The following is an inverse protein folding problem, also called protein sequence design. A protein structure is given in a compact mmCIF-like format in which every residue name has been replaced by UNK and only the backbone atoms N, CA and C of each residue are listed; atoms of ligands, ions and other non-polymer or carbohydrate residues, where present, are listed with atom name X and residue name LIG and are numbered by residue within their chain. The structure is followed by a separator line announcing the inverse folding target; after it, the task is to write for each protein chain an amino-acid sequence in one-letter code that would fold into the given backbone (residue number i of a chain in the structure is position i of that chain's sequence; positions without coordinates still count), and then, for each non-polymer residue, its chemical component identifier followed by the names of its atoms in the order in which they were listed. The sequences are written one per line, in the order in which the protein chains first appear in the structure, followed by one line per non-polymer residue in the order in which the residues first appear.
data_IF_917662944072
#
_entry.id   IF_917662944072
#
_cell.length_a   1.000
_cell.length_b   1.000
_cell.length_c   1.000
_cell.angle_alpha   90.00
_cell.angle_beta   90.00
_cell.angle_gamma   90.00
#
_symmetry.space_group_name_H-M   'P 1'
#
loop_
_entity.id
_entity.type
_entity.pdbx_description
1 polymer ?
#
# COMPACT_ATOMS: atom_id res chain seq x y z
N UNK A 1 24.46 -5.78 -16.53
CA UNK A 1 23.17 -5.92 -16.51
C UNK A 1 22.66 -4.87 -16.14
N UNK A 2 21.60 -4.18 -17.01
CA UNK A 2 21.10 -2.87 -16.81
C UNK A 2 20.40 -2.96 -15.27
N UNK A 3 20.19 -2.11 -14.36
CA UNK A 3 20.06 -1.76 -13.11
C UNK A 3 18.67 -1.16 -13.64
N UNK A 4 17.47 -2.71 -13.53
CA UNK A 4 15.98 -2.41 -13.73
C UNK A 4 15.57 -0.92 -12.99
N UNK A 5 16.11 0.24 -13.65
CA UNK A 5 15.84 1.23 -12.94
C UNK A 5 14.14 1.74 -13.05
N UNK A 6 13.93 1.61 -12.01
CA UNK A 6 11.82 2.03 -11.56
C UNK A 6 12.12 3.34 -12.45
N UNK A 7 10.95 3.51 -13.87
CA UNK A 7 11.00 4.67 -14.55
C UNK A 7 10.00 5.35 -13.61
N UNK A 8 9.18 5.06 -12.95
CA UNK A 8 8.34 5.95 -11.93
C UNK A 8 9.34 6.89 -10.83
N UNK A 9 9.98 6.14 -10.58
CA UNK A 9 11.26 7.17 -9.39
C UNK A 9 12.16 7.81 -10.46
N UNK A 10 12.59 7.58 -11.49
CA UNK A 10 13.21 8.44 -12.60
C UNK A 10 12.19 9.86 -12.56
N UNK A 11 11.18 10.10 -12.94
CA UNK A 11 9.85 11.00 -13.20
C UNK A 11 9.88 12.08 -11.88
N UNK A 12 10.52 11.70 -11.08
CA UNK A 12 10.51 12.78 -9.58
C UNK A 12 12.11 12.61 -8.99
N UNK A 13 13.10 13.39 -9.42
CA UNK A 13 14.17 13.33 -8.92
C UNK A 13 14.12 14.72 -7.75
N UNK A 14 13.64 15.31 -7.75
CA UNK A 14 13.35 16.33 -6.86
C UNK A 14 13.54 16.32 -5.47
N UNK A 15 12.84 14.94 -4.91
CA UNK A 15 12.44 14.34 -3.22
C UNK A 15 14.15 13.71 -2.66
N UNK A 16 14.88 14.27 -1.59
CA UNK A 16 15.60 13.66 -0.70
C UNK A 16 15.09 12.31 0.12
N UNK A 17 15.70 11.43 0.55
CA UNK A 17 15.33 10.70 1.77
C UNK A 17 14.75 11.67 2.90
N UNK A 18 15.90 12.93 3.01
CA UNK A 18 14.92 13.79 3.96
C UNK A 18 13.35 13.93 3.69
N UNK A 19 13.37 14.89 2.84
CA UNK A 19 11.81 15.33 2.13
C UNK A 19 11.11 13.90 2.17
N UNK A 20 11.43 12.80 1.99
CA UNK A 20 10.20 11.51 2.20
C UNK A 20 10.00 11.97 3.24
N UNK A 21 10.86 11.78 4.41
CA UNK A 21 10.98 11.41 5.75
C UNK A 21 9.81 12.50 6.22
N UNK A 22 10.23 13.52 5.53
CA UNK A 22 9.16 14.81 6.36
C UNK A 22 7.57 15.13 5.45
N UNK A 23 7.46 14.17 4.18
CA UNK A 23 5.97 13.94 4.05
C UNK A 23 4.84 13.76 4.89
N UNK A 24 3.88 14.24 5.05
CA UNK A 24 2.78 14.01 5.79
C UNK A 24 2.29 12.51 5.35
N UNK A 25 1.59 11.87 6.19
CA UNK A 25 1.11 10.49 6.02
C UNK A 25 0.16 10.69 4.82
N UNK A 26 -0.30 11.67 4.40
CA UNK A 26 -1.38 11.27 3.76
C UNK A 26 -0.81 12.06 2.50
N UNK A 27 -0.06 12.25 2.01
CA UNK A 27 0.90 12.65 0.88
C UNK A 27 1.60 11.13 0.78
N UNK A 28 1.96 10.47 1.88
CA UNK A 28 2.33 9.33 1.76
C UNK A 28 1.09 8.22 0.84
N UNK A 29 0.60 7.87 2.08
CA UNK A 29 -0.61 7.39 1.21
C UNK A 29 -1.44 7.95 -0.13
N UNK A 30 -0.99 8.76 -0.30
CA UNK A 30 -1.47 9.08 -1.74
C UNK A 30 -0.62 8.34 -3.08
N UNK A 31 0.55 8.22 -3.01
CA UNK A 31 1.40 8.07 -3.57
C UNK A 31 1.30 6.14 -3.33
N UNK A 32 1.31 6.00 -1.75
CA UNK A 32 0.97 4.43 -1.69
C UNK A 32 -0.49 3.63 -2.40
N UNK A 33 -1.21 3.85 -2.19
CA UNK A 33 -2.82 3.86 -2.84
C UNK A 33 -2.28 3.39 -4.34
N UNK A 34 -2.31 4.32 -5.74
CA UNK A 34 -1.53 3.88 -6.76
C UNK A 34 -0.21 2.83 -6.45
N UNK A 35 0.54 2.72 -6.26
CA UNK A 35 1.25 1.39 -6.10
C UNK A 35 1.38 0.32 -5.21
N UNK A 36 -0.37 0.30 -4.51
CA UNK A 36 -0.77 -1.22 -4.37
C UNK A 36 -1.80 -1.60 -5.45
N UNK A 37 -2.35 -0.79 -5.76
CA UNK A 37 -3.58 -0.59 -7.14
C UNK A 37 -2.55 -1.40 -8.06
N UNK A 38 -1.52 -0.64 -8.49
CA UNK A 38 -0.77 -1.24 -9.34
C UNK A 38 -0.38 -2.85 -9.22
N UNK A 39 0.54 -2.92 -7.82
CA UNK A 39 0.49 -4.27 -7.43
C UNK A 39 -0.54 -5.47 -7.84
N UNK A 40 -1.32 -5.28 -6.71
CA UNK A 40 -2.90 -6.25 -7.44
C UNK A 40 -3.37 -6.30 -8.33
N UNK A 41 -3.52 -5.28 -9.27
CA UNK A 41 -3.89 -5.41 -10.54
C UNK A 41 -2.59 -5.78 -11.71
N UNK A 42 -1.38 -5.96 -11.46
CA UNK A 42 -0.84 -7.06 -11.86
C UNK A 42 -0.50 -8.36 -11.13
N UNK A 43 -0.94 -8.39 -10.15
CA UNK A 43 -0.94 -9.98 -9.15
C UNK A 43 -2.29 -10.95 -9.82
N UNK A 44 -3.26 -10.12 -10.12
CA UNK A 44 -4.26 -10.77 -10.58
C UNK A 44 -4.41 -11.03 -11.87
N UNK A 45 -3.89 -10.12 -12.64
CA UNK A 45 -3.98 -9.97 -14.35
C UNK A 45 -4.17 -11.80 -14.92
N UNK A 46 -4.65 -12.25 -15.62
CA UNK A 46 -5.22 -13.26 -15.66
C UNK A 46 -5.90 -13.35 -17.46
N UNK A 47 -5.17 -14.08 -18.63
CA UNK A 47 -5.52 -13.76 -20.26
C UNK A 47 -6.62 -13.91 -19.80
N UNK A 48 -7.73 -15.08 -19.41
CA UNK A 48 -8.99 -15.89 -19.52
C UNK A 48 -9.90 -14.89 -18.65
N UNK A 49 -9.52 -13.70 -18.44
CA UNK A 49 -10.36 -13.41 -17.20
C UNK A 49 -10.98 -11.66 -17.95
N UNK A 50 -12.17 -11.20 -18.29
CA UNK A 50 -12.48 -10.31 -18.16
C UNK A 50 -12.45 -8.97 -17.54
N UNK A 51 -11.97 -7.69 -18.00
CA UNK A 51 -11.91 -6.42 -17.08
C UNK A 51 -13.34 -6.79 -15.88
N UNK A 52 -14.44 -7.17 -15.80
CA UNK A 52 -15.42 -7.02 -14.58
C UNK A 52 -14.61 -8.30 -13.68
N UNK A 53 -14.42 -9.57 -13.94
CA UNK A 53 -14.27 -10.53 -13.43
C UNK A 53 -12.89 -9.61 -12.65
N UNK A 54 -11.70 -9.34 -13.55
CA UNK A 54 -10.48 -8.55 -12.57
C UNK A 54 -10.67 -7.19 -11.60
N UNK A 55 -11.50 -6.24 -12.14
CA UNK A 55 -12.26 -5.75 -11.36
C UNK A 55 -12.92 -6.25 -9.72
N UNK A 56 -13.99 -7.63 -9.85
CA UNK A 56 -14.26 -8.06 -8.71
C UNK A 56 -13.02 -8.49 -7.86
N UNK A 57 -12.12 -9.26 -8.34
CA UNK A 57 -10.87 -9.35 -7.66
C UNK A 57 -10.42 -8.84 -6.65
N UNK A 58 -9.86 -7.70 -8.04
CA UNK A 58 -9.19 -6.25 -7.43
C UNK A 58 -9.81 -5.79 -6.22
N UNK A 59 -10.77 -5.60 -6.14
CA UNK A 59 -11.59 -4.65 -5.31
C UNK A 59 -11.79 -5.92 -3.89
N UNK A 60 -11.45 -7.23 -3.54
CA UNK A 60 -10.91 -8.21 -2.12
C UNK A 60 -9.97 -7.94 -1.78
N UNK A 61 -9.28 -7.25 -2.73
CA UNK A 61 -7.66 -6.23 -2.54
C UNK A 61 -7.59 -5.10 -2.00
N UNK A 62 -8.41 -4.39 -2.76
CA UNK A 62 -8.31 -2.66 -3.01
C UNK A 62 -8.86 -2.20 -1.68
N UNK A 63 -10.03 -2.66 -1.40
CA UNK A 63 -11.34 -2.25 -0.64
C UNK A 63 -10.79 -1.71 1.02
N UNK A 64 -10.57 -0.79 1.47
CA UNK A 64 -10.58 0.15 3.21
C UNK A 64 -10.68 -1.21 4.30
N UNK A 65 -11.51 -1.89 3.98
CA UNK A 65 -11.30 -3.36 5.23
C UNK A 65 -10.58 -4.50 4.73
N UNK A 66 -10.52 -4.40 3.63
CA UNK A 66 -9.47 -5.85 3.39
C UNK A 66 -8.09 -4.97 3.06
N UNK A 67 -7.58 -3.64 3.42
CA UNK A 67 -6.45 -3.53 3.92
C UNK A 67 -6.55 -2.99 5.26
N UNK A 68 -7.11 -2.71 5.92
CA UNK A 68 -7.61 -3.04 7.14
C UNK A 68 -6.56 -4.07 7.98
N UNK A 69 -7.48 -5.89 7.37
CA UNK A 69 -6.92 -6.70 7.72
C UNK A 69 -5.67 -7.34 7.66
N UNK A 70 -5.04 -6.63 6.40
CA UNK A 70 -3.63 -6.91 6.00
C UNK A 70 -2.68 -6.02 6.81
N UNK A 71 -2.92 -4.65 6.83
CA UNK A 71 -1.98 -4.42 7.96
C UNK A 71 -2.23 -4.81 9.38
N UNK A 72 -3.20 -5.33 10.11
CA UNK A 72 -3.38 -6.01 11.09
C UNK A 72 -2.53 -7.16 11.03
N UNK A 73 -2.39 -7.82 10.10
CA UNK A 73 -2.63 -9.45 9.98
C UNK A 73 -0.06 -8.87 9.71
N UNK A 74 -0.02 -7.61 8.99
CA UNK A 74 1.49 -7.85 8.74
C UNK A 74 2.18 -6.98 10.30
N UNK A 75 1.90 -6.43 10.82
CA UNK A 75 1.91 -5.53 12.26
C UNK A 75 3.42 -6.51 12.91
N UNK A 76 2.76 -8.03 12.75
CA UNK A 76 4.31 -8.61 13.73
C UNK A 76 5.47 -8.84 13.07
N UNK A 77 5.33 -8.67 11.59
CA UNK A 77 6.26 -8.56 10.64
C UNK A 77 6.90 -6.51 10.04
N UNK A 78 6.34 -6.32 10.68
CA UNK A 78 6.70 -4.44 10.60
C UNK A 78 7.92 -4.23 11.39
N UNK A 79 8.99 -3.46 10.89
CA UNK A 79 10.18 -2.76 11.61
C UNK A 79 9.63 -1.69 12.48
N UNK A 80 10.37 -1.60 13.25
CA UNK A 80 9.80 -0.48 14.09
C UNK A 80 9.47 1.21 13.71
N UNK A 81 10.54 1.67 12.60
CA UNK A 81 10.15 2.68 11.39
C UNK A 81 9.20 2.20 11.34
N UNK A 82 8.64 1.56 10.29
CA UNK A 82 7.61 0.70 9.49
C UNK A 82 6.12 0.90 10.32
N UNK A 83 6.33 0.89 11.62
CA UNK A 83 5.17 0.43 12.22
C UNK A 83 4.86 1.96 12.42
N UNK A 84 6.00 3.26 12.92
CA UNK A 84 6.06 4.30 12.91
C UNK A 84 4.89 4.63 12.24
N UNK A 85 5.19 4.58 10.94
CA UNK A 85 4.91 5.25 9.82
C UNK A 85 3.28 4.80 9.84
N UNK A 86 2.80 3.44 9.65
CA UNK A 86 1.33 3.34 10.25
C UNK A 86 0.53 4.03 11.12
N UNK A 87 1.40 4.03 12.31
CA UNK A 87 0.87 4.80 13.51
C UNK A 87 0.27 6.78 13.06
N UNK A 88 1.24 7.11 12.29
CA UNK A 88 1.07 8.01 11.62
C UNK A 88 0.00 8.42 11.15
N UNK A 89 0.07 7.32 9.75
CA UNK A 89 -1.12 7.41 8.66
C UNK A 89 -2.71 7.09 9.31
N UNK A 90 -2.48 6.79 10.69
CA UNK A 90 -3.59 6.18 11.26
C UNK A 90 -4.17 7.25 11.91
N UNK A 91 -3.30 7.89 12.44
CA UNK A 91 -4.00 9.48 13.27
C UNK A 91 -4.10 10.63 12.77
N UNK A 92 -4.48 10.48 11.28
CA UNK A 92 -4.39 11.64 10.58
C UNK A 92 -5.69 12.01 10.39
N UNK A 93 -6.05 13.08 10.19
CA UNK A 93 -7.40 13.70 10.34
C UNK A 93 -7.79 14.03 8.78
N UNK A 94 -8.76 12.79 8.57
CA UNK A 94 -9.59 13.13 6.91
C UNK A 94 -10.19 13.91 7.33
N UNK A 95 -10.36 15.19 6.47
CA UNK A 95 -11.44 16.20 6.72
C UNK A 95 -12.60 15.72 5.22
N UNK A 96 -12.60 14.48 5.36
CA UNK A 96 -13.14 13.50 4.57
C UNK A 96 -14.20 12.63 5.39
N UNK A 97 -15.14 12.26 6.03
CA UNK A 97 -15.10 10.96 6.09
C UNK A 97 -15.99 10.14 5.25
N UNK A 98 -15.81 8.69 5.03
CA UNK A 98 -16.87 8.19 4.05
C UNK A 98 -17.91 7.93 4.53
N UNK A 99 -18.97 8.47 4.13
CA UNK A 99 -19.81 8.24 4.52
C UNK A 99 -20.59 6.01 4.35
N UNK A 100 -20.37 5.10 5.48
CA UNK A 100 -20.56 3.97 5.50
C UNK A 100 -19.35 2.94 5.69
N UNK A 101 -18.21 3.23 5.71
CA UNK A 101 -16.84 2.66 6.07
C UNK A 101 -17.26 2.82 7.42
N UNK A 102 -16.35 1.50 8.07
CA UNK A 102 -15.79 2.34 9.53
C UNK A 102 -15.07 2.96 9.74
N UNK A 103 -15.25 4.13 10.40
CA UNK A 103 -13.61 4.84 10.58
C UNK A 103 -12.17 4.42 11.00
N UNK A 104 -12.86 3.60 11.67
CA UNK A 104 -11.40 2.64 12.44
C UNK A 104 -10.62 2.16 11.32
N UNK A 105 -11.51 1.28 10.32
CA UNK A 105 -11.17 0.09 8.69
C UNK A 105 -10.06 1.37 8.00
N UNK A 106 -10.67 2.84 7.41
CA UNK A 106 -10.32 3.70 6.96
C UNK A 106 -8.82 4.28 7.34
N UNK A 107 -8.73 4.44 9.05
CA UNK A 107 -7.46 4.99 9.40
C UNK A 107 -6.36 4.11 8.83
N UNK A 108 -7.08 2.79 9.08
CA UNK A 108 -5.61 1.72 9.45
C UNK A 108 -5.65 1.37 7.80
N UNK A 109 -6.28 1.34 6.53
CA UNK A 109 -6.02 1.67 5.43
C UNK A 109 -4.68 2.72 4.83
N UNK A 110 -5.48 3.78 5.52
CA UNK A 110 -4.66 4.99 5.11
C UNK A 110 -3.36 4.67 5.86
N UNK A 111 -3.08 4.05 6.84
CA UNK A 111 -1.29 3.71 7.58
C UNK A 111 -0.77 2.72 6.75
N UNK A 112 -1.44 1.93 6.02
CA UNK A 112 -1.56 0.76 4.80
C UNK A 112 -0.96 1.65 3.68
N UNK A 113 -1.53 2.36 3.19
CA UNK A 113 -1.18 3.20 2.09
C UNK A 113 0.28 4.20 2.41
N UNK A 114 0.01 5.06 3.21
CA UNK A 114 1.35 5.70 3.96
C UNK A 114 2.64 4.74 3.85
N UNK A 115 2.54 3.31 4.40
CA UNK A 115 4.14 2.77 4.58
C UNK A 115 4.17 2.12 2.87
N UNK A 116 3.45 1.69 2.26
CA UNK A 116 3.87 1.97 0.90
C UNK A 116 4.37 2.50 0.18
N UNK A 117 3.52 3.76 0.23
CA UNK A 117 4.35 4.84 -0.45
C UNK A 117 5.63 5.46 0.16
N UNK A 118 5.89 5.35 1.66
CA UNK A 118 7.46 5.52 2.07
C UNK A 118 8.32 4.68 1.65
N UNK A 119 8.13 3.14 1.40
CA UNK A 119 8.79 2.20 0.87
C UNK A 119 9.13 2.59 -0.81
N UNK A 120 8.18 2.72 -1.57
CA UNK A 120 8.27 3.14 -2.50
C UNK A 120 9.11 4.55 -3.26
N UNK A 121 8.67 5.34 -2.38
CA UNK A 121 9.19 6.86 -2.80
C UNK A 121 10.79 6.42 -1.88
N UNK A 122 11.67 5.56 -1.06
CA UNK A 122 12.55 5.22 -0.56
C UNK A 122 13.21 4.33 -1.42
N UNK A 123 12.57 3.79 -2.42
CA UNK A 123 13.26 2.93 -3.38
C UNK A 123 13.27 1.00 -2.78
N UNK A 124 12.25 1.14 -1.60
CA UNK A 124 12.96 -0.64 -1.37
C UNK A 124 11.43 -1.16 -2.16
N UNK A 125 12.29 -1.27 -2.78
CA UNK A 125 11.09 -2.37 -4.16
C UNK A 125 10.92 -3.67 -2.76
N UNK A 126 12.27 -4.44 -2.74
CA UNK A 126 12.61 -5.64 -2.13
C UNK A 126 11.21 -5.96 -0.86
N UNK A 127 11.23 -4.67 0.16
CA UNK A 127 10.66 -5.07 1.32
C UNK A 127 8.86 -4.99 0.95
N UNK A 128 8.38 -3.94 -0.35
CA UNK A 128 7.58 -3.77 -1.05
C UNK A 128 7.01 -5.18 -1.56
N UNK A 129 7.92 -6.08 -2.00
CA UNK A 129 7.63 -7.02 -2.44
C UNK A 129 7.49 -8.47 -1.39
N UNK A 130 8.34 -8.15 -0.73
CA UNK A 130 7.92 -9.39 0.88
C UNK A 130 6.79 -8.91 1.15
N UNK A 131 5.89 -7.39 2.36
CA UNK A 131 5.21 -7.57 2.31
C UNK A 131 3.64 -7.87 1.55
N UNK A 132 3.91 -7.36 0.32
CA UNK A 132 2.82 -8.00 -0.89
C UNK A 132 2.90 -9.32 -0.51
N UNK A 133 3.86 -10.38 -0.90
CA UNK A 133 3.66 -11.63 -0.48
C UNK A 133 3.46 -12.34 0.58
N UNK A 134 3.53 -11.68 1.98
CA UNK A 134 2.76 -11.84 3.16
C UNK A 134 1.33 -11.71 3.15
N UNK A 135 0.75 -10.73 2.45
CA UNK A 135 -0.55 -10.58 1.59
C UNK A 135 -1.20 -11.55 1.07
N UNK A 136 -0.38 -12.26 0.17
CA UNK A 136 -1.13 -13.06 -0.59
C UNK A 136 -1.32 -14.83 0.14
N UNK A 137 0.03 -14.77 0.92
CA UNK A 137 -0.06 -16.25 1.90
C UNK A 137 -1.14 -16.20 2.56
N UNK A 138 -1.63 -14.96 3.33
CA UNK A 138 -2.42 -14.74 4.51
C UNK A 138 -4.49 -14.80 3.22
N UNK A 139 -4.22 -14.15 2.36
CA UNK A 139 -5.20 -14.49 1.17
C UNK A 139 -5.97 -15.65 1.11
N UNK A 140 -4.63 -16.17 0.43
CA UNK A 140 -5.01 -17.82 -0.19
C UNK A 140 -4.76 -19.14 1.14
N UNK A 141 -4.92 -18.79 2.70
CA UNK A 141 -4.99 -19.19 3.91
C UNK A 141 -6.65 -19.34 3.65
N UNK A 142 -7.52 -17.96 3.27
CA UNK A 142 -9.08 -17.59 3.59
C UNK A 142 -9.91 -18.84 2.64
N UNK A 143 -8.97 -19.03 1.13
CA UNK A 143 -9.95 -19.89 0.48
C UNK A 143 -9.70 -21.40 0.73
#
# INVERSE_FOLDING_TARGET
MEENQNIFRMVNTSLTGEDIAMLSPLQLAYVGDAVYELLVRTYIMDRDSNVNQLHRKAIKFVKADAQAEFIHYLEEFLHENEKNIVRRGRNTKSNTSPKGANLIDYKYATGFEALLGYLYLTGDSSRILELFNLIKEFENSRE
#
